data_IF_920163113815
#
_entry.id   IF_920163113815
#
_cell.length_a   1.000
_cell.length_b   1.000
_cell.length_c   1.000
_cell.angle_alpha   90.00
_cell.angle_beta   90.00
_cell.angle_gamma   90.00
#
_symmetry.space_group_name_H-M   'P 1'
#
loop_
_entity.id
_entity.type
_entity.pdbx_description
1 polymer ?
#
# COMPACT_ATOMS: atom_id res chain seq x y z
N UNK A 1 -42.28 27.07 -6.52
CA UNK A 1 -42.26 25.91 -7.35
C UNK A 1 -41.31 24.94 -7.63
N UNK A 2 -40.78 23.98 -6.88
CA UNK A 2 -39.78 23.29 -7.09
C UNK A 2 -40.01 22.22 -8.14
N UNK A 3 -38.78 22.55 -9.11
CA UNK A 3 -38.69 21.29 -9.86
C UNK A 3 -38.63 20.02 -10.10
N UNK A 4 -38.44 19.28 -9.02
CA UNK A 4 -38.27 17.68 -9.17
C UNK A 4 -38.82 17.85 -7.57
N UNK A 5 -39.48 16.50 -8.17
CA UNK A 5 -40.57 15.73 -6.91
C UNK A 5 -39.69 14.97 -6.46
N UNK A 6 -38.67 14.72 -6.57
CA UNK A 6 -37.74 13.09 -5.86
C UNK A 6 -36.62 13.88 -5.06
N UNK A 7 -35.83 14.61 -4.73
CA UNK A 7 -35.21 15.23 -3.37
C UNK A 7 -34.59 14.29 -2.79
N UNK A 8 -35.35 13.85 -1.81
CA UNK A 8 -34.88 12.75 -1.08
C UNK A 8 -34.60 11.41 -1.70
N UNK A 9 -34.99 11.08 -2.69
CA UNK A 9 -35.12 9.56 -3.48
C UNK A 9 -33.79 9.94 -4.05
N UNK A 10 -32.82 11.17 -4.69
CA UNK A 10 -31.75 11.12 -5.16
C UNK A 10 -31.12 11.46 -4.14
N UNK A 11 -30.84 11.85 -3.04
CA UNK A 11 -29.89 11.73 -1.85
C UNK A 11 -29.84 10.86 -1.37
N UNK A 12 -30.84 9.68 -1.07
CA UNK A 12 -30.69 8.28 -0.97
C UNK A 12 -29.84 7.48 -1.93
N UNK A 13 -30.33 7.92 -3.26
CA UNK A 13 -29.29 6.94 -4.23
C UNK A 13 -28.01 7.32 -4.13
N UNK A 14 -27.60 8.99 -4.54
CA UNK A 14 -26.25 9.19 -3.95
C UNK A 14 -25.61 8.68 -3.24
N UNK A 15 -25.82 8.85 -2.12
CA UNK A 15 -25.35 8.40 -0.56
C UNK A 15 -25.03 6.67 -0.54
N UNK A 16 -25.76 6.03 -1.62
CA UNK A 16 -25.87 4.81 -1.37
C UNK A 16 -24.59 4.42 -2.41
N UNK A 17 -24.76 5.34 -3.44
CA UNK A 17 -23.48 4.80 -4.78
C UNK A 17 -22.28 5.04 -4.29
N UNK A 18 -22.07 6.08 -3.60
CA UNK A 18 -20.94 6.60 -2.40
C UNK A 18 -20.39 5.59 -1.54
N UNK A 19 -21.21 5.36 -0.90
CA UNK A 19 -20.85 4.44 0.20
C UNK A 19 -20.54 3.42 -0.75
N UNK A 20 -21.15 2.45 -1.59
CA UNK A 20 -20.45 1.23 -1.94
C UNK A 20 -19.06 1.53 -3.08
N UNK A 21 -18.99 2.19 -3.14
CA UNK A 21 -17.34 3.23 -4.13
C UNK A 21 -16.64 3.35 -3.16
N UNK A 22 -16.98 3.72 -2.03
CA UNK A 22 -15.57 4.11 -1.17
C UNK A 22 -16.11 2.40 -0.23
N UNK A 23 -16.63 1.79 0.06
CA UNK A 23 -16.08 0.43 0.18
C UNK A 23 -15.42 -0.47 -0.70
N UNK A 24 -15.62 -0.67 -1.46
CA UNK A 24 -15.08 -1.02 -2.40
C UNK A 24 -13.72 -0.41 -2.82
N UNK A 25 -13.96 0.70 -2.96
CA UNK A 25 -12.03 1.12 -3.01
C UNK A 25 -11.28 0.89 -2.18
N UNK A 26 -11.68 0.84 -0.39
CA UNK A 26 -11.23 0.66 0.63
C UNK A 26 -10.67 -0.73 0.90
N UNK A 27 -11.71 -1.51 0.32
CA UNK A 27 -11.60 -3.22 -0.05
C UNK A 27 -9.89 -3.35 -1.08
N UNK A 28 -10.09 -2.60 -1.87
CA UNK A 28 -8.66 -2.25 -2.95
C UNK A 28 -7.34 -2.02 -2.46
N UNK A 29 -7.72 -0.53 -1.42
CA UNK A 29 -6.31 0.04 -0.77
C UNK A 29 -5.90 -1.13 0.21
N UNK A 30 -6.92 -2.30 0.98
CA UNK A 30 -6.39 -2.86 2.13
C UNK A 30 -5.71 -3.95 1.05
N UNK A 31 -5.58 -4.50 -0.26
CA UNK A 31 -4.86 -5.73 -0.38
C UNK A 31 -3.43 -5.01 -1.08
N UNK A 32 -2.75 -3.65 -0.38
CA UNK A 32 -1.61 -3.03 -0.90
C UNK A 32 -1.16 -2.65 0.14
N UNK A 33 -1.84 -2.14 0.99
CA UNK A 33 -1.51 -1.82 2.16
C UNK A 33 -2.10 -2.15 3.37
N UNK A 34 -1.74 -2.84 4.75
CA UNK A 34 -2.57 -3.45 5.56
C UNK A 34 -3.28 -2.21 6.41
N UNK A 35 -4.66 -2.09 6.76
CA UNK A 35 -5.33 -1.48 7.26
C UNK A 35 -4.96 -0.77 8.55
N UNK A 36 -3.80 -1.71 9.14
CA UNK A 36 -3.02 -1.71 10.62
C UNK A 36 -1.96 -0.48 10.28
N UNK A 37 -1.27 -0.15 8.80
CA UNK A 37 -0.56 0.69 8.90
C UNK A 37 -1.15 2.35 8.11
N UNK A 38 -2.57 2.39 8.24
CA UNK A 38 -3.02 3.26 7.50
C UNK A 38 -4.16 4.09 8.31
N UNK A 39 -3.83 5.50 8.68
CA UNK A 39 -4.51 6.88 9.06
C UNK A 39 -5.16 7.48 8.56
N UNK A 40 -6.40 7.60 8.81
CA UNK A 40 -7.55 8.18 8.83
C UNK A 40 -7.76 9.81 9.43
N UNK A 41 -7.29 10.75 8.54
CA UNK A 41 -7.60 12.18 9.32
C UNK A 41 -8.81 12.57 8.59
N UNK A 42 -10.09 12.62 9.03
CA UNK A 42 -11.05 13.60 8.92
C UNK A 42 -10.94 15.06 9.09
N UNK A 43 -9.94 15.26 9.13
CA UNK A 43 -9.92 16.86 8.81
C UNK A 43 -8.49 17.24 8.97
N UNK A 44 -8.13 18.77 8.48
CA UNK A 44 -6.76 19.21 8.09
C UNK A 44 -6.86 18.32 6.69
N UNK A 45 -5.22 19.23 5.96
CA UNK A 45 -5.09 18.60 4.82
C UNK A 45 -3.31 18.66 5.05
N UNK A 46 -2.84 18.82 6.07
CA UNK A 46 -1.47 18.73 5.76
C UNK A 46 -0.91 18.15 7.10
N UNK A 47 0.13 17.82 7.75
CA UNK A 47 0.65 17.05 9.00
C UNK A 47 2.33 17.07 8.63
N UNK A 48 2.47 17.36 10.03
CA UNK A 48 4.38 16.94 10.20
C UNK A 48 4.40 16.04 11.37
N UNK A 49 6.08 14.88 11.15
CA UNK A 49 6.09 14.47 11.84
C UNK A 49 6.92 15.18 12.76
N UNK A 50 7.66 14.50 13.40
CA UNK A 50 8.67 15.02 14.43
C UNK A 50 10.10 14.94 13.53
N UNK A 51 10.65 15.87 13.54
CA UNK A 51 12.32 16.01 12.76
C UNK A 51 12.58 14.92 12.89
N UNK A 52 13.53 14.29 11.94
CA UNK A 52 13.81 12.99 11.71
C UNK A 52 15.82 13.71 11.51
N UNK A 53 16.72 13.07 11.49
CA UNK A 53 17.84 13.40 10.88
C UNK A 53 17.79 13.33 8.90
N UNK A 54 16.85 13.14 8.61
CA UNK A 54 16.63 13.04 7.14
C UNK A 54 15.91 14.16 6.84
N UNK A 55 14.89 14.77 7.91
CA UNK A 55 14.54 15.94 7.37
C UNK A 55 12.94 16.32 8.07
N UNK A 56 12.57 17.13 7.93
CA UNK A 56 10.97 17.51 8.52
C UNK A 56 10.46 18.12 7.16
N UNK A 57 9.90 16.78 6.66
CA UNK A 57 8.90 17.02 5.30
C UNK A 57 7.19 17.03 5.89
N UNK A 58 6.61 18.57 5.70
CA UNK A 58 5.30 18.56 5.41
C UNK A 58 4.68 17.56 5.07
N UNK A 59 4.00 16.62 5.00
CA UNK A 59 3.14 16.03 4.08
C UNK A 59 1.67 16.76 3.98
N UNK A 60 1.06 16.76 2.84
CA UNK A 60 -0.17 17.26 2.46
C UNK A 60 -0.88 15.70 1.24
N UNK A 61 -2.31 15.77 2.00
CA UNK A 61 -3.15 15.15 1.30
C UNK A 61 -3.68 15.38 -0.24
N UNK A 62 -3.13 14.94 -0.81
CA UNK A 62 -3.40 14.62 -2.37
C UNK A 62 -5.23 14.53 -2.82
N UNK A 63 -5.60 14.89 -3.61
CA UNK A 63 -7.16 14.61 -4.24
C UNK A 63 -6.76 14.04 -5.35
N UNK A 64 -7.29 13.15 -5.12
CA UNK A 64 -7.46 12.25 -6.71
C UNK A 64 -8.96 12.33 -7.31
N UNK A 65 -9.87 12.34 -8.61
CA UNK A 65 -10.53 12.73 -8.72
C UNK A 65 -10.71 11.61 -10.27
N UNK A 66 -11.95 11.10 -10.32
CA UNK A 66 -11.99 10.42 -11.65
C UNK A 66 -13.67 11.02 -12.59
N UNK A 67 -14.07 10.89 -13.26
CA UNK A 67 -15.09 11.41 -14.14
C UNK A 67 -15.73 10.15 -14.62
N UNK A 68 -17.19 10.32 -14.74
CA UNK A 68 -17.86 8.96 -15.07
C UNK A 68 -18.99 9.62 -16.26
N UNK A 69 -18.53 9.23 -17.30
CA UNK A 69 -19.84 9.82 -18.39
C UNK A 69 -21.07 9.02 -18.41
N UNK A 70 -21.77 8.93 -18.33
CA UNK A 70 -23.69 8.11 -18.06
C UNK A 70 -24.14 8.66 -19.36
N UNK A 71 -25.03 7.71 -20.38
CA UNK A 71 -25.41 8.93 -21.49
C UNK A 71 -26.80 8.64 -21.24
N UNK A 72 -27.79 9.64 -21.69
CA UNK A 72 -28.95 10.07 -21.50
C UNK A 72 -29.99 8.46 -21.56
N UNK A 73 -29.44 8.14 -23.22
CA UNK A 73 -30.24 7.14 -23.48
C UNK A 73 -30.20 6.05 -22.60
N UNK A 74 -29.09 5.75 -21.91
CA UNK A 74 -28.88 4.41 -20.76
C UNK A 74 -29.92 4.28 -20.06
N UNK A 75 -30.40 5.84 -19.12
CA UNK A 75 -31.06 5.92 -18.56
C UNK A 75 -33.00 6.34 -18.91
N UNK A 76 -32.87 6.07 -20.42
CA UNK A 76 -34.10 6.13 -20.78
C UNK A 76 -34.85 4.56 -21.61
N UNK A 77 -33.52 3.93 -21.53
CA UNK A 77 -33.88 2.41 -21.92
C UNK A 77 -34.28 1.53 -20.58
N UNK A 78 -33.70 2.21 -18.86
CA UNK A 78 -33.62 1.39 -17.86
C UNK A 78 -32.56 0.20 -17.95
N UNK A 79 -31.51 0.72 -18.22
CA UNK A 79 -30.49 0.19 -18.46
C UNK A 79 -29.61 -0.16 -16.89
N UNK A 80 -29.99 -0.49 -15.97
CA UNK A 80 -29.34 -0.47 -14.76
C UNK A 80 -27.88 -1.54 -14.85
N UNK A 81 -27.72 -1.98 -15.72
CA UNK A 81 -26.43 -1.98 -15.83
C UNK A 81 -25.21 -1.56 -16.46
N UNK A 82 -25.57 -0.29 -16.59
CA UNK A 82 -24.70 0.92 -16.93
C UNK A 82 -24.40 1.36 -15.47
N UNK A 83 -25.05 1.34 -14.06
CA UNK A 83 -24.89 2.04 -13.00
C UNK A 83 -23.66 1.25 -12.70
N UNK A 84 -24.05 -0.12 -12.82
CA UNK A 84 -22.48 -1.24 -12.13
C UNK A 84 -21.29 -1.03 -13.00
N UNK A 85 -21.39 -0.45 -14.18
CA UNK A 85 -20.30 -0.32 -14.88
C UNK A 85 -19.73 0.97 -14.33
N UNK A 86 -20.67 1.94 -14.75
CA UNK A 86 -19.92 3.27 -13.89
C UNK A 86 -19.56 3.23 -12.88
N UNK A 87 -19.96 2.49 -11.41
CA UNK A 87 -19.57 2.07 -10.35
C UNK A 87 -17.93 1.61 -10.46
N UNK A 88 -17.74 0.72 -11.34
CA UNK A 88 -16.70 -0.35 -11.51
C UNK A 88 -15.35 0.89 -12.30
N UNK A 89 -15.69 1.64 -13.47
CA UNK A 89 -15.16 2.55 -13.97
C UNK A 89 -14.67 3.69 -13.10
N UNK A 90 -15.74 4.06 -12.22
CA UNK A 90 -15.09 4.98 -11.31
C UNK A 90 -13.99 4.28 -9.76
N UNK A 91 -14.20 3.27 -9.59
CA UNK A 91 -12.95 2.64 -8.59
C UNK A 91 -12.34 2.24 -9.41
N UNK A 92 -12.10 1.61 -10.60
CA UNK A 92 -10.59 1.63 -11.43
C UNK A 92 -9.91 3.09 -11.65
N UNK A 93 -10.66 4.03 -11.74
CA UNK A 93 -10.20 4.99 -12.04
C UNK A 93 -9.51 6.08 -10.96
N UNK A 94 -10.25 5.74 -9.61
CA UNK A 94 -9.75 6.40 -8.34
C UNK A 94 -8.30 5.48 -7.87
N UNK A 95 -8.46 3.85 -8.13
CA UNK A 95 -7.37 3.14 -7.91
C UNK A 95 -6.02 3.25 -8.44
N UNK A 96 -6.42 3.67 -10.05
CA UNK A 96 -5.14 4.20 -11.03
C UNK A 96 -4.26 5.16 -10.46
N UNK A 97 -5.28 5.86 -10.13
CA UNK A 97 -4.44 7.15 -9.48
C UNK A 97 -3.95 6.93 -7.96
N UNK A 98 -4.99 6.43 -7.01
CA UNK A 98 -4.33 5.68 -5.82
C UNK A 98 -2.86 5.30 -5.92
N UNK A 99 -2.84 4.35 -7.06
CA UNK A 99 -1.31 2.94 -7.13
C UNK A 99 -0.52 4.27 -7.90
N UNK A 100 -0.91 5.16 -8.54
CA UNK A 100 0.59 6.08 -9.30
C UNK A 100 1.05 6.66 -8.09
N UNK A 101 0.43 7.33 -7.20
CA UNK A 101 0.43 8.20 -6.03
C UNK A 101 1.36 7.34 -5.38
N UNK A 102 0.94 6.23 -4.97
CA UNK A 102 1.41 5.60 -4.22
C UNK A 102 2.76 5.04 -4.25
N UNK A 103 3.10 4.33 -5.44
CA UNK A 103 4.02 4.05 -5.94
C UNK A 103 5.31 5.49 -6.14
N UNK A 104 4.89 6.54 -6.56
CA UNK A 104 5.98 7.43 -6.71
C UNK A 104 6.17 7.85 -5.38
N UNK A 105 5.38 8.14 -4.21
CA UNK A 105 5.98 8.40 -2.85
C UNK A 105 7.30 7.35 -2.84
N UNK A 106 6.56 6.27 -3.21
CA UNK A 106 7.87 5.22 -2.40
C UNK A 106 9.04 5.32 -3.55
N UNK A 107 9.11 5.38 -4.34
CA UNK A 107 10.19 5.46 -5.43
C UNK A 107 11.06 7.15 -4.49
N UNK A 108 10.03 7.81 -4.67
CA UNK A 108 10.87 9.10 -3.99
C UNK A 108 11.47 8.70 -2.88
N UNK A 109 10.63 8.27 -1.35
CA UNK A 109 11.20 8.35 -0.34
C UNK A 109 12.48 7.36 -0.34
N UNK A 110 12.49 6.04 -1.47
CA UNK A 110 13.23 5.44 -1.40
C UNK A 110 15.17 5.93 -2.57
N UNK A 111 14.75 6.96 -2.98
CA UNK A 111 15.55 7.96 -3.64
C UNK A 111 16.18 8.76 -2.96
N UNK A 112 15.08 9.41 -1.84
CA UNK A 112 15.91 10.12 -0.93
C UNK A 112 17.13 9.70 0.33
N UNK A 113 16.34 8.39 0.47
CA UNK A 113 16.93 7.58 1.54
C UNK A 113 18.58 6.59 0.80
N UNK A 114 18.96 6.92 0.09
CA UNK A 114 19.54 5.92 -1.10
C UNK A 114 19.47 4.41 -1.32
N UNK A 115 18.06 3.97 -0.96
CA UNK A 115 17.59 2.67 -1.13
C UNK A 115 17.06 2.14 -2.49
N UNK A 116 18.38 2.38 -3.26
CA UNK A 116 17.99 2.18 -4.84
C UNK A 116 18.94 1.52 -5.24
N UNK A 117 18.34 0.40 -6.12
CA UNK A 117 19.40 -0.55 -7.07
C UNK A 117 19.26 -0.01 -8.04
N UNK A 118 20.32 0.06 -9.10
CA UNK A 118 20.33 0.14 -10.29
C UNK A 118 20.86 -0.59 -10.81
N UNK A 119 20.17 -1.34 -11.97
CA UNK A 119 20.89 -2.40 -12.77
C UNK A 119 21.55 -1.24 -13.80
N UNK A 120 22.66 -1.84 -14.39
CA UNK A 120 23.36 -1.01 -15.78
C UNK A 120 23.22 -2.31 -16.48
N UNK A 121 23.61 -1.39 -17.71
CA UNK A 121 23.42 -2.21 -18.83
C UNK A 121 24.65 -3.48 -18.90
N UNK A 122 23.95 -4.79 -19.15
CA UNK A 122 24.85 -5.92 -18.67
C UNK A 122 24.95 -6.19 -17.25
N UNK A 123 24.40 -6.27 -16.36
CA UNK A 123 24.12 -6.95 -15.07
C UNK A 123 22.53 -7.84 -14.77
N UNK A 124 22.75 -8.59 -14.53
CA UNK A 124 21.62 -9.51 -13.95
C UNK A 124 20.71 -9.11 -13.13
N UNK A 125 19.42 -9.34 -13.31
CA UNK A 125 18.45 -8.87 -12.67
C UNK A 125 18.57 -10.00 -11.62
N UNK A 126 18.88 -10.81 -11.46
CA UNK A 126 19.01 -11.70 -10.42
C UNK A 126 20.04 -11.02 -9.30
N UNK A 127 21.02 -10.71 -9.98
CA UNK A 127 22.14 -9.85 -9.24
C UNK A 127 21.59 -8.67 -8.43
N UNK A 128 20.90 -7.72 -9.05
CA UNK A 128 20.05 -6.70 -8.68
C UNK A 128 18.84 -7.22 -7.54
N UNK A 129 18.53 -8.17 -7.94
CA UNK A 129 17.16 -8.80 -6.82
C UNK A 129 18.53 -9.19 -5.21
N UNK A 130 19.12 -9.60 -5.07
CA UNK A 130 20.05 -10.41 -4.15
C UNK A 130 20.54 -9.00 -3.49
N UNK A 131 20.81 -8.13 -4.10
CA UNK A 131 21.57 -6.73 -3.65
C UNK A 131 20.19 -5.74 -3.06
N UNK A 132 19.11 -5.54 -3.37
CA UNK A 132 17.68 -5.44 -2.71
C UNK A 132 17.11 -6.27 -1.44
N UNK A 133 17.69 -7.30 -1.42
CA UNK A 133 17.28 -8.43 -0.29
C UNK A 133 18.58 -7.63 0.57
N UNK A 134 20.03 -7.67 0.16
CA UNK A 134 20.65 -6.78 1.13
C UNK A 134 20.89 -5.96 1.73
N UNK A 135 19.93 -5.11 0.68
CA UNK A 135 19.46 -3.27 1.85
C UNK A 135 18.30 -3.29 2.31
N UNK A 136 17.56 -4.04 2.15
CA UNK A 136 16.23 -4.00 2.93
C UNK A 136 16.02 -4.22 4.35
N UNK A 137 15.43 -4.13 5.27
CA UNK A 137 15.39 -4.66 6.24
C UNK A 137 13.95 -5.60 6.71
N UNK A 138 14.43 -6.62 6.92
CA UNK A 138 12.76 -7.84 7.33
C UNK A 138 12.27 -7.18 8.57
N UNK A 139 10.92 -6.70 8.94
CA UNK A 139 10.09 -6.92 10.14
C UNK A 139 9.40 -8.38 10.50
N UNK A 140 9.31 -7.61 12.07
CA UNK A 140 8.54 -9.00 12.59
C UNK A 140 6.86 -8.88 12.82
N UNK A 141 6.00 -9.78 12.32
CA UNK A 141 5.06 -9.40 12.08
C UNK A 141 3.90 -9.81 13.63
N UNK A 142 3.07 -9.83 13.81
CA UNK A 142 2.01 -9.89 15.04
C UNK A 142 2.19 -11.21 15.69
N UNK A 143 2.30 -12.20 15.19
CA UNK A 143 2.82 -13.44 15.35
C UNK A 143 3.99 -13.78 16.30
N UNK A 144 5.02 -12.68 15.44
CA UNK A 144 6.44 -12.94 15.78
C UNK A 144 7.54 -13.60 15.26
N UNK A 145 6.41 -13.65 13.97
CA UNK A 145 6.98 -14.27 12.76
C UNK A 145 8.35 -13.43 11.98
N UNK A 146 9.40 -13.88 11.21
CA UNK A 146 9.80 -12.53 10.30
C UNK A 146 8.52 -12.54 8.58
N UNK A 147 8.31 -11.15 8.74
CA UNK A 147 8.15 -10.84 7.25
C UNK A 147 9.08 -10.55 6.23
N UNK A 148 8.99 -11.59 5.17
CA UNK A 148 9.64 -10.89 3.82
C UNK A 148 9.26 -10.06 3.39
N UNK A 149 10.09 -9.62 2.50
CA UNK A 149 9.77 -8.58 1.20
C UNK A 149 8.72 -8.40 0.64
N UNK A 150 7.58 -7.69 0.06
CA UNK A 150 7.01 -7.71 -0.93
C UNK A 150 7.11 -6.86 -2.44
N UNK A 151 7.32 -7.39 -3.36
CA UNK A 151 7.54 -7.36 -4.46
C UNK A 151 6.58 -6.92 -5.59
N UNK A 152 6.23 -5.40 -5.58
CA UNK A 152 5.56 -4.90 -6.71
C UNK A 152 5.92 -5.02 -8.31
N UNK A 153 5.38 -5.26 -8.94
CA UNK A 153 5.83 -5.21 -10.45
C UNK A 153 5.03 -5.60 -11.40
N UNK A 154 5.04 -4.88 -12.68
CA UNK A 154 4.13 -5.65 -13.96
C UNK A 154 4.16 -7.03 -14.35
N UNK A 155 2.90 -7.48 -14.38
CA UNK A 155 3.38 -9.03 -14.95
C UNK A 155 4.15 -9.52 -15.65
N UNK A 156 4.48 -8.82 -16.86
CA UNK A 156 5.86 -9.44 -17.67
C UNK A 156 6.78 -9.06 -16.66
N UNK A 157 7.39 -8.16 -16.22
CA UNK A 157 8.66 -7.95 -15.34
C UNK A 157 8.78 -8.81 -14.61
N UNK A 158 7.61 -9.66 -13.87
CA UNK A 158 7.93 -10.89 -12.64
C UNK A 158 7.74 -11.64 -13.45
N UNK A 159 7.42 -12.18 -14.79
CA UNK A 159 7.58 -13.42 -15.64
C UNK A 159 9.15 -13.54 -15.62
N UNK A 160 9.68 -12.08 -15.85
CA UNK A 160 11.40 -12.33 -16.51
C UNK A 160 12.15 -12.16 -15.08
N UNK A 161 11.55 -11.81 -14.04
CA UNK A 161 12.27 -11.70 -13.47
C UNK A 161 12.69 -13.52 -12.52
N UNK A 162 11.28 -14.29 -12.78
CA UNK A 162 11.37 -15.47 -11.82
C UNK A 162 12.41 -16.52 -13.05
N UNK A 163 12.01 -16.24 -14.24
CA UNK A 163 12.83 -16.45 -14.92
C UNK A 163 14.07 -16.25 -15.07
N UNK A 164 14.61 -15.32 -14.93
CA UNK A 164 16.01 -15.12 -14.47
C UNK A 164 16.61 -15.43 -13.24
N UNK A 165 15.74 -15.34 -12.31
CA UNK A 165 16.15 -16.13 -11.21
C UNK A 165 16.55 -17.83 -11.35
N UNK A 166 15.10 -18.44 -11.68
CA UNK A 166 15.24 -20.20 -12.12
C UNK A 166 16.72 -20.44 -13.13
N UNK A 167 17.28 -19.44 -13.82
CA UNK A 167 18.22 -19.50 -14.46
C UNK A 167 19.71 -19.66 -14.39
N UNK A 168 19.71 -18.75 -12.62
CA UNK A 168 20.56 -18.94 -12.16
C UNK A 168 21.02 -20.08 -11.18
N UNK A 169 22.09 -20.55 -10.58
CA UNK A 169 23.04 -22.20 -10.44
C UNK A 169 22.73 -22.05 -8.86
N UNK A 170 23.05 -23.40 -8.28
CA UNK A 170 22.84 -23.49 -7.15
C UNK A 170 23.32 -22.38 -6.08
N UNK A 171 24.54 -22.42 -6.41
CA UNK A 171 25.27 -21.58 -5.84
C UNK A 171 24.57 -19.96 -5.21
N UNK A 172 23.67 -19.17 -6.26
CA UNK A 172 23.11 -18.03 -5.99
C UNK A 172 21.84 -18.17 -5.08
N UNK A 173 21.33 -19.52 -5.25
CA UNK A 173 20.10 -19.91 -4.60
C UNK A 173 20.58 -19.92 -3.14
N UNK A 174 21.64 -20.68 -2.68
CA UNK A 174 22.58 -20.41 -1.52
C UNK A 174 22.75 -19.61 -0.97
N UNK A 175 22.93 -18.53 -1.47
CA UNK A 175 23.41 -16.92 -1.27
C UNK A 175 21.89 -16.30 -0.68
N UNK A 176 21.00 -16.55 -1.82
CA UNK A 176 19.63 -16.21 -1.62
C UNK A 176 19.53 -16.51 0.27
N UNK A 177 19.59 -17.85 0.38
CA UNK A 177 19.18 -18.12 1.70
C UNK A 177 19.75 -17.91 2.65
N UNK A 178 20.86 -17.65 2.78
CA UNK A 178 21.70 -17.07 3.51
C UNK A 178 21.42 -15.67 3.96
N UNK A 179 21.43 -14.36 3.26
CA UNK A 179 20.93 -13.54 3.39
C UNK A 179 19.84 -13.54 3.97
N UNK A 180 18.54 -14.37 3.59
CA UNK A 180 17.47 -14.60 4.07
C UNK A 180 17.48 -14.78 5.82
N UNK A 181 18.47 -15.73 5.65
CA UNK A 181 18.62 -16.53 7.47
C UNK A 181 18.96 -15.15 7.95
N UNK A 182 20.08 -14.75 7.69
CA UNK A 182 20.72 -13.62 8.57
C UNK A 182 20.03 -12.41 8.51
N UNK A 183 19.22 -11.91 7.62
CA UNK A 183 18.53 -10.77 7.73
C UNK A 183 17.24 -11.22 8.74
N UNK A 184 16.88 -12.40 8.63
CA UNK A 184 15.74 -12.65 9.64
C UNK A 184 16.05 -13.01 11.20
N UNK A 185 17.35 -13.40 11.66
CA UNK A 185 17.73 -13.24 13.29
C UNK A 185 17.93 -12.43 13.24
N UNK A 186 18.57 -10.68 12.66
CA UNK A 186 18.75 -9.37 12.93
C UNK A 186 17.08 -9.08 12.93
N UNK A 187 16.40 -9.15 12.13
CA UNK A 187 14.86 -8.91 12.69
C UNK A 187 14.42 -9.01 14.23
N UNK A 188 14.42 -10.63 14.64
CA UNK A 188 14.16 -11.08 15.31
C UNK A 188 15.12 -10.19 16.79
N UNK A 189 16.49 -10.16 16.54
CA UNK A 189 16.56 -9.43 17.60
C UNK A 189 16.56 -8.22 17.82
N UNK A 190 16.68 -6.83 16.63
CA UNK A 190 15.80 -5.79 16.56
C UNK A 190 14.32 -5.68 17.43
N UNK A 191 13.38 -6.81 17.44
CA UNK A 191 12.34 -6.34 17.46
C UNK A 191 12.39 -7.18 18.92
N UNK A 192 13.36 -8.02 19.73
CA UNK A 192 13.72 -8.22 21.08
C UNK A 192 13.88 -6.93 21.76
N UNK A 193 14.77 -6.31 21.34
CA UNK A 193 15.52 -5.05 21.39
C UNK A 193 14.28 -3.33 21.71
N UNK A 194 13.15 -3.97 21.10
CA UNK A 194 12.59 -3.11 20.57
C UNK A 194 11.20 -3.01 21.92
N UNK A 195 10.99 -4.70 22.04
CA UNK A 195 10.37 -5.42 23.22
C UNK A 195 10.78 -4.90 24.81
N UNK A 196 12.15 -5.37 24.74
CA UNK A 196 12.43 -4.99 26.15
C UNK A 196 13.00 -2.98 26.54
N UNK A 197 12.85 -2.22 25.52
CA UNK A 197 12.23 -0.77 25.84
C UNK A 197 10.83 -0.46 26.37
N UNK A 198 10.06 -1.50 26.80
CA UNK A 198 8.22 -1.54 27.45
C UNK A 198 8.10 -2.54 28.53
N UNK A 199 7.92 -2.07 29.05
CA UNK A 199 7.23 -2.70 30.68
C UNK A 199 6.24 -4.26 29.96
N UNK A 200 6.72 -4.67 30.63
CA UNK A 200 5.44 -6.32 30.07
C UNK A 200 4.43 -6.10 29.93
N UNK A 201 3.35 -6.58 29.11
CA UNK A 201 2.15 -5.99 28.91
C UNK A 201 1.32 -6.48 30.21
N UNK A 202 1.81 -7.05 31.01
CA UNK A 202 0.54 -7.73 32.14
C UNK A 202 1.31 -6.81 33.30
N UNK A 203 1.82 -5.78 33.73
CA UNK A 203 2.13 -4.40 35.07
C UNK A 203 1.42 -3.52 34.52
N UNK A 204 0.36 -3.22 33.41
CA UNK A 204 -0.52 -2.36 33.18
C UNK A 204 -1.66 -3.04 33.95
N UNK A 205 -2.32 -4.05 34.48
CA UNK A 205 -3.50 -4.19 34.64
C UNK A 205 -3.46 -4.34 36.39
N UNK A 206 -2.55 -4.14 36.83
CA UNK A 206 -2.25 -3.74 38.57
C UNK A 206 -2.64 -2.56 38.98
N UNK A 207 -2.90 -1.52 38.25
CA UNK A 207 -3.17 0.12 38.72
C UNK A 207 -4.34 0.61 38.64
N UNK A 208 -5.24 -0.21 38.06
CA UNK A 208 -6.74 0.28 38.32
C UNK A 208 -7.54 -0.76 39.86
N UNK A 209 -6.75 -0.36 40.61
CA UNK A 209 -7.71 -0.35 42.44
C UNK A 209 -7.45 1.02 42.89
N UNK A 210 -8.64 2.15 42.15
CA UNK A 210 -9.18 3.07 43.31
C UNK A 210 -10.63 3.34 42.86
#
# INVERSE_FOLDING_TARGET
MTPFRYRSRTKEFSEAFAKQVAAELQKRCDELISPRNAQKFSHGRRWMTKPTGHGDDTAEMQAHSFEVLSRFDDVLNHDLAKFVEARKCLVEGLMAQFQATLYQTISQSTEKSGNTVVVGPGQSPAEAFLAALEMIEFGVDEYGEVSLPQFHMGRVGIKKLIANLEAQGPEFSERVEQVKAEKSKLARQRESERLAKFPPAWEGDSLCEC
#
